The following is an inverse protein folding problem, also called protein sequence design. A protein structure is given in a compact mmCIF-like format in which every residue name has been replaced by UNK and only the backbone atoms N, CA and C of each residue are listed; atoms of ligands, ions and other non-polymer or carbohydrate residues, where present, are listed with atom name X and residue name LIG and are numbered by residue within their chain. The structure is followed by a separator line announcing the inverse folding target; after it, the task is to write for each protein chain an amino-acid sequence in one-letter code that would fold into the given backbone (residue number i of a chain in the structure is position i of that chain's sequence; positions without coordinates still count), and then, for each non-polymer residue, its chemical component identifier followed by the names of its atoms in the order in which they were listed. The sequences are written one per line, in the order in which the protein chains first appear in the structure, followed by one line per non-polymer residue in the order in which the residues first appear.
data_IF_796503482985
#
_entry.id   IF_796503482985
#
_cell.length_a   1.000
_cell.length_b   1.000
_cell.length_c   1.000
_cell.angle_alpha   90.00
_cell.angle_beta   90.00
_cell.angle_gamma   90.00
#
_symmetry.space_group_name_H-M   'P 1'
#
loop_
_entity.id
_entity.type
_entity.pdbx_description
1 polymer ?
#
# COMPACT_ATOMS: atom_id res chain seq x y z
N UNK A 1 -0.95 17.95 5.22
CA UNK A 1 0.72 19.02 4.66
C UNK A 1 1.14 18.48 3.64
N UNK A 2 1.11 19.21 2.40
CA UNK A 2 1.97 18.72 1.40
C UNK A 2 3.48 19.07 1.56
N UNK A 3 4.38 17.94 0.75
CA UNK A 3 5.80 18.48 0.70
C UNK A 3 6.09 19.22 -0.65
N UNK A 4 6.92 20.37 -0.27
CA UNK A 4 7.23 21.19 -1.92
C UNK A 4 7.31 19.65 -3.21
N UNK A 5 7.48 20.52 -4.41
CA UNK A 5 7.25 20.20 -6.07
C UNK A 5 8.76 19.11 -5.82
N UNK A 6 8.60 18.01 -6.01
CA UNK A 6 10.19 17.42 -6.32
C UNK A 6 10.94 16.93 -5.11
N UNK A 7 10.50 17.09 -3.89
CA UNK A 7 10.57 16.67 -2.49
C UNK A 7 10.68 15.38 -2.76
N UNK A 8 11.54 14.56 -1.96
CA UNK A 8 11.44 13.19 -1.58
C UNK A 8 10.51 13.44 0.25
N UNK A 9 9.05 13.02 -0.23
CA UNK A 9 8.74 13.00 0.82
C UNK A 9 8.64 12.06 2.37
N UNK A 10 9.11 11.18 2.20
CA UNK A 10 10.03 10.38 3.29
C UNK A 10 11.37 10.45 3.28
N UNK A 11 11.85 12.00 2.94
CA UNK A 11 13.46 12.44 3.63
C UNK A 11 12.89 12.88 5.39
N UNK A 12 14.28 12.69 5.59
CA UNK A 12 14.24 12.80 7.23
C UNK A 12 14.12 14.51 7.21
N UNK A 13 13.88 15.30 6.53
CA UNK A 13 13.30 16.37 7.05
C UNK A 13 11.46 16.55 7.05
N UNK A 14 11.08 15.02 6.64
CA UNK A 14 9.96 15.27 6.66
C UNK A 14 9.05 13.98 7.75
N UNK A 15 10.05 13.89 8.43
CA UNK A 15 9.60 12.44 9.20
C UNK A 15 8.62 12.94 10.36
N UNK A 16 8.80 14.11 11.04
CA UNK A 16 7.65 15.05 11.67
C UNK A 16 6.35 15.11 11.12
N UNK A 17 6.26 15.19 9.97
CA UNK A 17 4.63 15.16 9.07
C UNK A 17 3.68 14.10 9.71
N UNK A 18 3.11 14.04 10.28
CA UNK A 18 1.69 13.65 10.50
C UNK A 18 1.41 12.43 9.83
N UNK A 19 1.40 11.08 10.11
CA UNK A 19 0.36 9.77 9.14
C UNK A 19 -0.37 9.18 9.95
N UNK A 20 -1.49 9.29 8.92
CA UNK A 20 -2.71 8.87 9.64
C UNK A 20 -2.56 7.95 10.53
N UNK A 21 -3.48 8.09 11.93
CA UNK A 21 -3.16 6.97 12.93
C UNK A 21 -4.52 6.03 13.28
N UNK A 22 -5.33 6.13 12.08
CA UNK A 22 -6.54 5.49 12.15
C UNK A 22 -6.02 4.02 11.65
N UNK A 23 -4.80 3.45 10.53
CA UNK A 23 -4.88 2.57 9.78
C UNK A 23 -4.06 1.66 10.99
N UNK A 24 -3.33 2.09 12.52
CA UNK A 24 -2.62 1.08 13.60
C UNK A 24 -3.86 0.80 14.62
N UNK A 25 -4.72 1.95 14.40
CA UNK A 25 -6.04 1.26 15.60
C UNK A 25 -6.75 0.82 15.05
N UNK A 26 -7.54 0.38 13.64
CA UNK A 26 -7.98 -0.38 13.10
C UNK A 26 -7.30 -1.81 13.43
N UNK A 27 -5.89 -1.68 13.18
CA UNK A 27 -5.12 -3.56 13.26
C UNK A 27 -4.86 -3.18 14.62
N UNK A 28 -5.21 -2.56 15.67
CA UNK A 28 -5.10 -3.39 16.71
C UNK A 28 -6.33 -3.49 17.30
N UNK A 29 -7.53 -2.66 16.85
CA UNK A 29 -8.90 -3.30 17.21
C UNK A 29 -9.94 -3.86 16.69
N UNK A 30 -9.09 -3.90 15.67
CA UNK A 30 -10.34 -5.33 14.41
C UNK A 30 -9.46 -6.49 13.88
N UNK A 31 -7.83 -6.15 13.69
CA UNK A 31 -6.87 -6.88 12.97
C UNK A 31 -6.74 -8.03 13.92
N UNK A 32 -5.96 -9.71 13.49
CA UNK A 32 -5.43 -8.67 11.94
C UNK A 32 -6.85 -9.54 10.48
N UNK A 33 -6.35 -8.87 9.94
CA UNK A 33 -7.45 -8.88 8.66
C UNK A 33 -6.83 -10.27 7.42
N UNK A 34 -7.87 -10.96 7.45
CA UNK A 34 -7.55 -12.19 6.12
C UNK A 34 -7.04 -11.66 4.77
N UNK A 35 -7.38 -10.75 4.57
CA UNK A 35 -7.20 -10.32 3.28
C UNK A 35 -7.41 -8.44 3.52
N UNK A 36 -6.32 -7.75 2.68
CA UNK A 36 -6.74 -6.55 2.37
C UNK A 36 -6.63 -5.89 0.97
N UNK A 37 -7.99 -5.25 0.36
CA UNK A 37 -7.78 -4.72 -0.49
C UNK A 37 -6.68 -3.24 -0.76
N UNK A 38 -6.00 -3.37 -0.86
CA UNK A 38 -5.00 -2.19 -0.65
C UNK A 38 -4.99 -0.82 -2.19
N UNK A 39 -5.48 0.31 -1.88
CA UNK A 39 -4.74 1.26 -3.33
C UNK A 39 -3.48 1.27 -3.92
N UNK A 40 -2.69 1.17 -4.56
CA UNK A 40 -1.06 1.33 -5.23
C UNK A 40 -1.03 2.12 -6.37
N UNK A 41 -2.26 3.20 -6.81
CA UNK A 41 -2.07 3.73 -7.97
C UNK A 41 -2.85 5.12 -7.86
N UNK A 42 -2.16 5.69 -8.83
CA UNK A 42 -2.69 7.41 -8.76
C UNK A 42 -2.21 8.34 -7.78
N UNK A 43 -0.77 8.31 -7.96
CA UNK A 43 -0.12 8.79 -6.60
C UNK A 43 0.94 10.03 -7.00
N UNK A 44 1.28 10.09 -8.04
CA UNK A 44 1.54 11.42 -8.94
C UNK A 44 1.51 12.45 -9.33
N UNK A 45 1.90 13.67 -9.40
CA UNK A 45 2.89 14.07 -8.57
C UNK A 45 2.77 14.43 -7.11
N UNK A 46 3.46 13.36 -6.68
CA UNK A 46 3.48 13.69 -4.80
C UNK A 46 2.44 14.68 -4.11
N UNK A 47 3.32 16.04 -3.99
CA UNK A 47 3.04 17.25 -3.46
C UNK A 47 1.50 17.71 -4.01
N UNK A 48 0.91 16.66 -4.77
CA UNK A 48 -0.71 17.19 -4.96
C UNK A 48 -1.12 16.13 -4.38
N UNK A 49 -0.73 14.77 -4.78
CA UNK A 49 -1.81 13.71 -4.56
C UNK A 49 -1.90 12.94 -3.16
N UNK A 50 -0.72 13.25 -2.63
CA UNK A 50 -0.44 12.60 -1.73
C UNK A 50 -1.26 12.77 -0.15
N UNK A 51 -1.91 13.71 -0.12
CA UNK A 51 -3.12 13.61 0.97
C UNK A 51 -4.39 13.13 0.65
N UNK A 52 -4.33 12.76 -0.36
CA UNK A 52 -5.72 11.75 -1.14
C UNK A 52 -5.24 10.54 -1.20
N UNK A 53 -3.99 10.51 -1.72
CA UNK A 53 -3.72 8.81 -2.78
C UNK A 53 -2.49 8.30 -1.91
N UNK A 54 -3.23 7.07 -1.50
CA UNK A 54 -1.46 6.26 -1.13
C UNK A 54 -0.54 5.95 -2.46
N UNK A 55 1.05 6.09 -2.23
CA UNK A 55 1.83 5.52 -3.38
C UNK A 55 1.85 3.84 -2.74
N UNK A 56 2.94 2.85 -3.01
CA UNK A 56 2.99 1.83 -3.12
C UNK A 56 3.95 1.64 -1.59
N UNK A 57 4.45 2.62 -1.67
CA UNK A 57 5.32 2.45 0.28
C UNK A 57 4.37 2.87 1.43
N UNK A 58 3.40 3.78 0.77
CA UNK A 58 2.70 3.97 1.71
C UNK A 58 1.65 3.04 2.28
N UNK A 59 1.62 2.24 0.95
CA UNK A 59 0.49 1.07 1.17
C UNK A 59 0.99 -0.24 1.70
N UNK A 60 2.31 -0.35 1.66
CA UNK A 60 2.98 -1.50 2.23
C UNK A 60 3.05 -1.01 4.04
N UNK A 61 3.39 0.17 4.29
CA UNK A 61 3.20 1.16 5.66
C UNK A 61 1.26 0.57 6.23
N UNK A 62 0.24 1.06 5.51
CA UNK A 62 -0.84 0.38 5.45
C UNK A 62 -1.13 -0.80 5.75
N UNK A 63 -0.91 -1.88 5.27
CA UNK A 63 -0.68 -3.15 5.13
C UNK A 63 0.03 -3.69 6.25
N UNK A 64 0.89 -3.26 6.84
CA UNK A 64 1.56 -3.57 8.11
C UNK A 64 0.53 -3.36 9.44
N UNK A 65 0.23 -2.18 9.34
CA UNK A 65 -0.51 -1.16 10.43
C UNK A 65 -2.06 -1.94 10.84
N UNK A 66 -2.48 -1.66 9.31
CA UNK A 66 -3.55 -3.21 9.80
C UNK A 66 -3.47 -4.43 10.00
N UNK A 67 -2.41 -5.06 9.98
CA UNK A 67 -2.15 -5.97 10.49
C UNK A 67 -2.30 -7.25 9.71
N UNK A 68 -2.89 -7.24 8.16
CA UNK A 68 -3.32 -7.68 7.12
C UNK A 68 -2.19 -8.72 7.03
N UNK A 69 -2.70 -10.10 7.09
CA UNK A 69 -2.16 -11.25 6.69
C UNK A 69 -1.66 -11.15 5.16
N UNK A 70 -2.71 -11.25 4.31
CA UNK A 70 -2.56 -10.48 2.70
C UNK A 70 -3.19 -9.57 2.01
N UNK A 71 -2.52 -8.91 1.10
CA UNK A 71 -3.50 -7.72 0.39
C UNK A 71 -2.95 -8.37 -1.25
N UNK A 72 -4.30 -7.52 -1.87
CA UNK A 72 -3.98 -7.43 -3.51
C UNK A 72 -3.92 -5.80 -3.66
N UNK A 73 -2.91 -5.41 -4.21
CA UNK A 73 -2.97 -4.04 -4.72
C UNK A 73 -4.20 -3.66 -5.64
N UNK A 74 -4.59 -2.83 -5.61
CA UNK A 74 -5.88 -2.12 -6.37
C UNK A 74 -5.90 -0.83 -7.01
N UNK A 75 -6.94 -0.25 -7.80
CA UNK A 75 -6.55 1.10 -8.00
C UNK A 75 -5.32 1.34 -8.64
N UNK A 76 -5.11 0.69 -9.86
CA UNK A 76 -4.20 0.71 -10.86
C UNK A 76 -4.45 0.02 -12.19
N UNK A 77 -3.59 0.54 -12.72
CA UNK A 77 -3.82 0.24 -14.67
C UNK A 77 -4.92 -0.12 -15.17
N UNK A 78 -6.04 0.77 -15.10
CA UNK A 78 -7.40 0.96 -15.56
C UNK A 78 -7.02 2.29 -16.18
N UNK A 79 -7.02 3.32 -15.85
CA UNK A 79 -6.51 4.60 -16.42
C UNK A 79 -5.59 5.49 -16.33
N UNK A 80 -4.68 6.02 -17.15
CA UNK A 80 -3.77 6.95 -17.35
C UNK A 80 -4.36 8.39 -16.54
N UNK A 81 -4.56 8.84 -15.56
CA UNK A 81 -4.86 10.04 -15.21
C UNK A 81 -4.20 10.94 -14.14
N UNK A 82 -2.68 10.09 -13.84
CA UNK A 82 -1.98 10.40 -13.04
C UNK A 82 -0.28 10.36 -13.91
N UNK A 83 0.73 11.55 -13.27
CA UNK A 83 1.76 11.54 -14.07
C UNK A 83 3.06 10.20 -13.92
N UNK A 84 2.52 9.29 -13.34
CA UNK A 84 3.68 8.06 -12.74
C UNK A 84 2.92 6.45 -14.61
N UNK A 85 3.52 5.99 -14.90
CA UNK A 85 3.25 5.07 -15.96
C UNK A 85 2.86 4.05 -15.23
N UNK A 86 1.95 3.55 -16.39
CA UNK A 86 0.98 2.71 -16.24
C UNK A 86 0.74 1.42 -15.03
N UNK A 87 2.60 1.31 -15.44
CA UNK A 87 2.55 -0.18 -14.98
C UNK A 87 3.67 0.25 -13.70
N UNK A 88 4.06 1.62 -13.44
CA UNK A 88 5.30 1.51 -12.80
C UNK A 88 4.48 1.16 -10.88
N UNK A 89 3.20 1.26 -10.60
CA UNK A 89 2.48 1.12 -8.89
C UNK A 89 3.51 -0.61 -9.26
N UNK A 90 2.83 -1.80 -9.85
CA UNK A 90 3.56 -2.70 -9.58
C UNK A 90 4.97 -3.60 -9.14
N UNK A 91 5.83 -2.38 -10.03
CA UNK A 91 6.90 -2.17 -9.90
C UNK A 91 7.85 -1.85 -8.67
N UNK A 92 7.11 -0.49 -7.73
CA UNK A 92 6.89 0.03 -6.85
C UNK A 92 6.65 -0.72 -5.65
N UNK A 93 5.98 -1.01 -5.73
CA UNK A 93 5.13 -2.29 -4.39
C UNK A 93 5.78 -3.75 -4.37
N UNK A 94 6.66 -3.73 -5.29
CA UNK A 94 7.91 -4.92 -5.03
C UNK A 94 8.87 -4.16 -4.59
N UNK A 95 9.48 -3.18 -5.11
CA UNK A 95 10.53 -2.26 -4.09
C UNK A 95 10.36 -2.04 -2.71
N UNK A 96 9.04 -1.44 -2.51
CA UNK A 96 8.64 -1.31 -1.39
C UNK A 96 8.47 -2.24 -0.32
N UNK A 97 8.04 -3.76 -0.75
CA UNK A 97 8.04 -4.91 0.01
C UNK A 97 9.32 -5.63 0.13
N UNK A 98 10.36 -5.15 -0.29
CA UNK A 98 11.75 -5.71 -0.60
C UNK A 98 12.48 -4.69 1.01
N UNK A 99 12.42 -3.44 0.55
CA UNK A 99 12.63 -2.55 1.48
C UNK A 99 12.30 -3.20 3.02
N UNK A 100 11.04 -3.55 3.14
CA UNK A 100 10.08 -4.13 4.60
C UNK A 100 10.91 -5.58 5.23
N UNK A 101 11.41 -5.89 4.16
CA UNK A 101 11.92 -7.50 4.10
C UNK A 101 10.27 -8.68 3.88
N UNK A 102 9.17 -7.92 3.25
CA UNK A 102 8.33 -8.51 3.39
C UNK A 102 7.79 -9.50 1.60
N UNK A 103 7.63 -10.72 1.62
CA UNK A 103 7.16 -11.30 0.74
C UNK A 103 6.49 -11.03 0.02
N UNK A 104 6.53 -10.73 -1.51
CA UNK A 104 5.51 -10.35 -2.26
C UNK A 104 4.55 -11.68 -3.22
N UNK A 105 5.03 -12.71 -3.72
CA UNK A 105 4.28 -13.37 -3.72
C UNK A 105 3.60 -13.88 -2.66
N UNK A 106 1.78 -14.22 -2.97
CA UNK A 106 0.56 -14.50 -2.05
C UNK A 106 0.95 -13.75 -0.68
N UNK A 107 1.74 -12.64 -0.84
CA UNK A 107 1.10 -12.23 0.76
C UNK A 107 0.74 -10.56 0.33
N UNK A 108 1.69 -9.75 -0.54
CA UNK A 108 0.84 -8.67 -1.02
C UNK A 108 1.78 -8.86 -2.66
N UNK A 109 0.48 -8.76 -3.63
CA UNK A 109 0.99 -8.49 -4.70
C UNK A 109 -0.43 -7.93 -5.46
N UNK A 110 0.02 -8.33 -7.04
CA UNK A 110 -0.89 -8.27 -7.53
C UNK A 110 -1.65 -9.28 -8.14
N UNK A 111 -2.63 -9.10 -9.48
CA UNK A 111 -3.01 -9.64 -10.05
C UNK A 111 -2.77 -9.62 -11.79
N UNK A 112 -3.67 -10.19 -12.44
CA UNK A 112 -3.59 -9.78 -13.81
C UNK A 112 -5.04 -9.33 -13.93
N UNK A 113 -5.92 -8.44 -15.34
CA UNK A 113 -7.70 -8.11 -15.56
C UNK A 113 -7.98 -9.69 -15.74
N UNK A 114 -8.85 -10.11 -14.60
CA UNK A 114 -9.76 -11.11 -15.33
C UNK A 114 -9.11 -12.40 -14.45
N UNK A 115 -8.17 -12.73 -13.72
CA UNK A 115 -7.57 -13.20 -13.15
C UNK A 115 -8.40 -13.31 -12.05
N UNK A 116 -8.31 -14.48 -11.04
CA UNK A 116 -9.40 -15.17 -10.01
C UNK A 116 -8.23 -15.63 -8.89
N UNK A 117 -8.36 -15.02 -7.57
CA UNK A 117 -7.03 -15.79 -6.31
C UNK A 117 -8.78 -16.51 -5.61
N UNK A 118 -8.22 -17.25 -5.16
CA UNK A 118 -8.57 -17.90 -3.78
C UNK A 118 -7.74 -18.03 -2.47
N UNK A 119 -8.66 -17.42 -1.11
CA UNK A 119 -8.03 -16.79 -0.63
C UNK A 119 -8.52 -17.64 0.79
N UNK A 120 -7.90 -18.43 1.50
CA UNK A 120 -8.22 -19.24 2.55
C UNK A 120 -8.19 -18.14 3.67
N UNK A 121 -9.56 -17.74 4.55
CA UNK A 121 -9.70 -17.50 5.81
C UNK A 121 -8.73 -18.13 6.84
N UNK A 122 -7.32 -17.10 7.46
CA UNK A 122 -7.15 -17.94 8.65
C UNK A 122 -7.38 -18.67 9.77
N UNK A 123 -7.51 -19.85 9.60
CA UNK A 123 -8.13 -20.34 10.53
C UNK A 123 -7.35 -20.20 11.99
N UNK A 124 -8.64 -20.46 12.76
CA UNK A 124 -7.89 -20.14 14.20
C UNK A 124 -6.96 -20.63 15.01
N UNK A 125 -5.46 -20.01 14.88
CA UNK A 125 -4.49 -20.76 15.56
C UNK A 125 -5.03 -21.36 16.83
N UNK A 126 -5.81 -22.32 17.13
CA UNK A 126 -6.32 -22.87 18.69
C UNK A 126 -5.15 -23.22 18.84
N UNK A 127 -4.02 -22.55 19.73
CA UNK A 127 -3.12 -23.15 20.16
C UNK A 127 -3.64 -23.33 21.92
#
# INVERSE_FOLDING_TARGET
MNTPEGADDYGPEYAHLPICPAFGQIGRHRGPFDLGLIPIGAYEPRWVMSPMHANPKDSVNIFSDTRCRRALGMHWGTWVLTEEDVMEPPRKLKEALKEKGIEEKGVFDVVDIGESREYESGGQDVS
#
